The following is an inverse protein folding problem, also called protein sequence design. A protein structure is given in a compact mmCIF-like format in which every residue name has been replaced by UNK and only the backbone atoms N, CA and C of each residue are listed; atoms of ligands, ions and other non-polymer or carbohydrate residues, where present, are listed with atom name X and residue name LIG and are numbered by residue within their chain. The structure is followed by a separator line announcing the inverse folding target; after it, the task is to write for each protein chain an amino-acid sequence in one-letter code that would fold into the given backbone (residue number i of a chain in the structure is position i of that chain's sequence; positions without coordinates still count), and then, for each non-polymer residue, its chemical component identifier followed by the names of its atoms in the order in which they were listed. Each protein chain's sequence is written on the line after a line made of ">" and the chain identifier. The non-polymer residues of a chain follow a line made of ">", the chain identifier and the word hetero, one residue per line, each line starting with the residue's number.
data_IF_310630641532
#
_entry.id   IF_310630641532
#
_cell.length_a   1.000
_cell.length_b   1.000
_cell.length_c   1.000
_cell.angle_alpha   90.00
_cell.angle_beta   90.00
_cell.angle_gamma   90.00
#
_symmetry.space_group_name_H-M   'P 1'
#
loop_
_entity.id
_entity.type
_entity.pdbx_description
1 polymer ?
#
# COMPACT_ATOMS: atom_id res chain seq x y z
N UNK A 1 -27.90 10.24 -4.13
CA UNK A 1 -27.16 9.60 -3.37
C UNK A 1 -26.33 10.32 -2.43
N UNK A 2 -26.07 10.42 -1.05
CA UNK A 2 -25.21 10.79 0.00
C UNK A 2 -23.93 10.71 -0.33
N UNK A 3 -23.29 11.70 -1.19
CA UNK A 3 -22.23 12.05 -1.73
C UNK A 3 -20.92 12.53 -0.57
N UNK A 4 -19.70 12.30 -1.24
CA UNK A 4 -18.78 13.85 -0.81
C UNK A 4 -18.09 14.68 -1.83
N UNK A 5 -17.98 16.00 -1.06
CA UNK A 5 -17.19 16.97 -2.22
C UNK A 5 -15.95 16.71 -2.15
N UNK A 6 -14.69 16.90 -3.26
CA UNK A 6 -13.65 17.45 -3.07
C UNK A 6 -13.53 18.53 -3.87
N UNK A 7 -11.95 19.40 -3.37
CA UNK A 7 -11.46 20.31 -3.89
C UNK A 7 -10.07 20.38 -4.40
N UNK A 8 -9.41 20.31 -5.55
CA UNK A 8 -8.11 20.04 -5.30
C UNK A 8 -7.51 22.21 -5.63
N UNK A 9 -6.70 22.69 -4.46
CA UNK A 9 -6.22 24.02 -4.77
C UNK A 9 -4.63 24.07 -5.13
N UNK A 10 -4.40 24.82 -6.13
CA UNK A 10 -2.67 25.07 -6.15
C UNK A 10 -2.76 26.84 -5.38
N UNK A 11 -1.53 26.71 -5.17
CA UNK A 11 -1.01 27.82 -4.17
C UNK A 11 -2.26 28.54 -3.50
N UNK A 12 -3.28 27.61 -2.63
CA UNK A 12 -5.00 28.67 -2.55
C UNK A 12 -5.44 28.67 -3.00
N UNK A 13 -5.67 28.84 -4.57
CA UNK A 13 -6.36 28.86 -5.75
C UNK A 13 -7.05 27.48 -6.03
N UNK A 14 -8.93 27.72 -6.00
CA UNK A 14 -9.43 26.27 -6.61
C UNK A 14 -8.88 26.16 -7.74
N UNK A 15 -8.17 24.88 -8.39
CA UNK A 15 -8.00 24.53 -9.86
C UNK A 15 -8.89 23.48 -9.83
N UNK A 16 -10.31 22.95 -8.96
CA UNK A 16 -10.76 22.02 -9.34
C UNK A 16 -11.89 21.59 -7.98
N UNK A 17 -12.95 21.88 -8.29
CA UNK A 17 -13.90 21.36 -7.24
C UNK A 17 -15.31 20.16 -7.60
N UNK A 18 -15.20 19.05 -7.37
CA UNK A 18 -16.58 18.63 -7.97
C UNK A 18 -16.99 17.91 -6.41
N UNK A 19 -18.60 17.51 -6.41
CA UNK A 19 -19.45 16.58 -5.72
C UNK A 19 -19.29 15.03 -6.30
N UNK A 20 -18.87 14.15 -5.41
CA UNK A 20 -18.99 12.67 -5.94
C UNK A 20 -19.89 11.71 -5.57
N UNK A 21 -20.45 11.53 -6.07
CA UNK A 21 -21.60 10.29 -5.79
C UNK A 21 -21.58 8.92 -6.83
N UNK A 22 -21.75 7.68 -6.04
CA UNK A 22 -21.87 6.49 -7.09
C UNK A 22 -20.71 5.90 -7.38
N UNK A 23 -20.06 5.34 -8.36
CA UNK A 23 -19.32 4.78 -8.84
C UNK A 23 -17.77 5.61 -8.65
N UNK A 24 -16.51 4.88 -8.72
CA UNK A 24 -15.70 5.60 -9.00
C UNK A 24 -15.46 6.52 -10.19
N UNK A 25 -15.13 7.54 -9.85
CA UNK A 25 -14.93 8.60 -11.18
C UNK A 25 -13.74 9.32 -11.37
N UNK A 26 -13.29 9.36 -12.81
CA UNK A 26 -11.73 10.31 -12.58
C UNK A 26 -11.69 11.67 -13.24
N UNK A 27 -11.32 12.71 -12.97
CA UNK A 27 -11.05 13.70 -12.83
C UNK A 27 -9.80 14.55 -13.08
N UNK A 28 -9.70 15.11 -14.46
CA UNK A 28 -8.64 15.60 -14.58
C UNK A 28 -8.72 17.16 -14.43
N UNK A 29 -7.40 18.15 -14.47
CA UNK A 29 -7.67 19.66 -15.07
C UNK A 29 -5.60 20.01 -15.22
N UNK A 30 -5.56 20.85 -15.54
CA UNK A 30 -4.16 21.12 -16.34
C UNK A 30 -4.05 22.78 -15.62
N UNK A 31 -2.87 22.63 -14.99
CA UNK A 31 -2.51 23.71 -14.16
C UNK A 31 -1.58 24.58 -15.02
N UNK A 32 -2.08 25.97 -15.65
CA UNK A 32 -1.58 26.87 -16.91
C UNK A 32 -0.23 27.54 -15.81
N UNK A 33 -0.40 27.96 -14.72
CA UNK A 33 0.82 28.57 -14.25
C UNK A 33 1.58 27.76 -12.86
N UNK A 34 2.89 27.99 -13.40
CA UNK A 34 3.58 26.85 -11.80
C UNK A 34 2.64 27.03 -10.85
N UNK A 35 2.87 26.29 -10.08
CA UNK A 35 2.36 25.98 -8.09
C UNK A 35 3.09 25.41 -7.95
N UNK A 36 3.64 25.98 -6.04
CA UNK A 36 4.50 25.65 -5.61
C UNK A 36 3.68 24.23 -4.53
N UNK A 37 2.72 24.75 -4.21
CA UNK A 37 1.73 23.84 -3.24
C UNK A 37 0.41 23.30 -3.68
N UNK A 38 0.13 22.18 -4.14
CA UNK A 38 -1.04 21.57 -4.35
C UNK A 38 -2.05 20.67 -2.88
N UNK A 39 -3.20 21.07 -2.62
CA UNK A 39 -3.62 20.48 -1.93
C UNK A 39 -4.89 19.87 -2.26
N UNK A 40 -5.33 18.67 -1.78
CA UNK A 40 -6.17 17.59 -2.31
C UNK A 40 -6.99 17.91 -1.09
N UNK A 41 -8.46 18.57 -1.25
CA UNK A 41 -9.09 18.66 0.42
C UNK A 41 -10.60 17.58 -0.26
N UNK A 42 -10.97 16.76 1.38
CA UNK A 42 -12.09 15.96 0.89
C UNK A 42 -13.03 17.18 1.69
N UNK A 43 -14.50 16.87 1.23
CA UNK A 43 -15.38 17.57 1.99
C UNK A 43 -16.39 16.68 2.17
N UNK A 44 -16.54 16.66 3.51
CA UNK A 44 -17.57 15.37 3.92
C UNK A 44 -19.12 15.82 3.87
N UNK A 45 -20.43 15.16 3.29
CA UNK A 45 -21.29 15.70 3.11
C UNK A 45 -21.79 15.71 4.55
N UNK A 46 -21.90 16.35 6.03
CA UNK A 46 -22.43 16.44 7.30
C UNK A 46 -20.91 15.64 7.95
N UNK A 47 -21.28 15.95 9.66
CA UNK A 47 -20.51 15.88 10.65
C UNK A 47 -20.65 14.56 11.57
N UNK A 48 -21.54 13.77 10.71
CA UNK A 48 -21.33 12.59 10.87
C UNK A 48 -20.11 11.39 11.15
N UNK A 49 -20.18 10.42 11.91
CA UNK A 49 -18.56 9.82 11.99
C UNK A 49 -19.37 8.69 10.79
N UNK A 50 -20.81 8.38 10.48
CA UNK A 50 -20.83 7.85 9.60
C UNK A 50 -21.13 8.29 8.12
N UNK A 51 -21.07 9.65 8.18
CA UNK A 51 -20.97 10.28 6.74
C UNK A 51 -19.73 9.65 5.48
N UNK A 52 -20.42 9.58 4.56
CA UNK A 52 -19.64 8.67 3.38
C UNK A 52 -18.35 9.49 2.96
N UNK A 53 -16.90 8.88 3.36
CA UNK A 53 -15.87 8.80 3.22
C UNK A 53 -15.58 8.93 1.90
N UNK A 54 -14.84 10.38 1.31
CA UNK A 54 -14.24 9.88 -0.02
C UNK A 54 -12.88 9.14 0.06
N UNK A 55 -12.74 8.25 -0.89
CA UNK A 55 -11.42 7.60 -0.88
C UNK A 55 -10.85 7.93 -1.97
N UNK A 56 -9.60 8.69 -2.02
CA UNK A 56 -8.66 8.61 -3.80
C UNK A 56 -7.52 7.85 -3.66
N UNK A 57 -8.06 6.78 -4.79
CA UNK A 57 -7.26 5.51 -5.15
C UNK A 57 -6.26 6.10 -5.51
N UNK A 58 -6.26 6.61 -6.75
CA UNK A 58 -5.14 7.15 -7.46
C UNK A 58 -5.08 8.50 -8.02
N UNK A 59 -4.02 9.27 -7.59
CA UNK A 59 -3.37 10.67 -8.16
C UNK A 59 -2.44 10.67 -8.97
N UNK A 60 -2.60 11.43 -10.42
CA UNK A 60 -1.40 11.61 -11.01
C UNK A 60 -1.30 12.93 -10.98
N UNK A 61 0.23 13.34 -11.68
CA UNK A 61 0.98 14.66 -11.90
C UNK A 61 1.77 14.30 -13.17
N UNK A 62 1.63 14.81 -14.39
CA UNK A 62 2.13 14.31 -15.38
C UNK A 62 2.30 12.98 -15.30
N UNK A 63 1.60 12.33 -15.30
CA UNK A 63 1.52 10.37 -15.98
C UNK A 63 2.20 10.15 -14.65
N UNK A 64 2.99 10.89 -13.26
CA UNK A 64 3.45 10.37 -12.05
C UNK A 64 2.51 10.22 -11.03
N UNK A 65 2.40 8.60 -10.67
CA UNK A 65 1.41 8.45 -9.29
C UNK A 65 2.30 9.20 -8.26
N UNK A 66 1.59 10.32 -7.43
CA UNK A 66 1.53 10.94 -6.69
C UNK A 66 2.10 10.18 -5.19
N UNK A 67 1.11 8.86 -5.05
CA UNK A 67 1.26 8.33 -3.86
C UNK A 67 2.55 7.20 -3.79
N UNK A 68 3.31 7.05 -4.89
CA UNK A 68 4.39 6.48 -5.41
C UNK A 68 6.05 7.37 -5.08
N UNK A 69 5.74 9.10 -4.90
CA UNK A 69 6.37 9.94 -4.43
C UNK A 69 5.94 10.77 -2.96
N UNK A 70 5.85 9.91 -2.45
CA UNK A 70 5.02 10.05 -0.70
C UNK A 70 6.22 9.90 -0.09
N UNK A 71 7.29 10.96 0.93
CA UNK A 71 8.22 11.25 1.81
C UNK A 71 7.71 11.23 3.61
N UNK A 72 6.66 11.72 3.58
CA UNK A 72 6.30 12.01 4.80
C UNK A 72 4.59 11.69 4.92
N UNK A 73 4.30 11.21 6.10
CA UNK A 73 3.03 11.15 6.31
C UNK A 73 2.47 12.12 7.65
N UNK A 74 1.52 12.60 7.74
CA UNK A 74 1.35 13.25 9.07
C UNK A 74 -0.01 12.94 9.23
N UNK A 75 -0.73 12.43 10.14
CA UNK A 75 -2.05 12.47 10.59
C UNK A 75 -2.80 13.61 11.57
N UNK A 76 -2.73 14.50 12.03
CA UNK A 76 -3.97 15.22 12.38
C UNK A 76 -4.98 15.03 12.66
N UNK A 77 -5.63 14.69 14.15
CA UNK A 77 -6.23 13.90 14.82
C UNK A 77 -7.57 15.49 14.90
N UNK A 78 -8.43 14.77 14.87
CA UNK A 78 -9.89 16.28 15.54
C UNK A 78 -9.63 17.62 16.53
N UNK A 79 -8.55 16.96 17.72
CA UNK A 79 -7.87 17.16 19.03
C UNK A 79 -6.86 18.34 18.44
N UNK A 80 -6.53 18.56 17.43
CA UNK A 80 -5.04 19.40 17.08
C UNK A 80 -3.85 18.39 16.87
N UNK A 81 -4.03 16.93 17.79
CA UNK A 81 -3.05 16.42 17.83
C UNK A 81 -2.18 15.65 16.49
N UNK A 82 -0.74 16.12 16.66
CA UNK A 82 -0.21 15.84 15.36
C UNK A 82 0.44 14.44 15.27
N UNK A 83 0.47 13.58 14.56
CA UNK A 83 1.56 12.23 14.71
C UNK A 83 1.75 12.09 13.09
N UNK A 84 3.24 11.50 13.40
CA UNK A 84 3.90 10.78 11.88
C UNK A 84 3.16 9.90 11.59
N UNK A 85 3.15 9.54 10.71
CA UNK A 85 2.44 8.36 9.46
C UNK A 85 3.65 7.85 9.17
N UNK A 86 3.54 6.43 8.53
CA UNK A 86 4.26 5.98 7.60
C UNK A 86 4.20 5.86 6.50
N UNK A 87 5.08 6.54 5.68
CA UNK A 87 4.65 6.50 4.00
C UNK A 87 5.30 5.46 3.49
N UNK A 88 5.57 3.98 4.20
CA UNK A 88 5.68 2.76 3.20
C UNK A 88 5.06 1.92 4.54
N UNK A 89 4.96 0.85 3.92
CA UNK A 89 4.03 -0.50 4.76
C UNK A 89 5.31 -0.87 5.39
N UNK A 90 6.99 -0.83 4.56
CA UNK A 90 7.76 -1.45 5.05
C UNK A 90 8.09 -0.53 6.66
N UNK A 91 8.23 0.72 6.47
CA UNK A 91 8.02 1.73 7.78
C UNK A 91 6.80 1.17 9.05
N UNK A 92 5.70 1.20 8.42
CA UNK A 92 4.76 1.26 9.26
C UNK A 92 4.63 -0.62 10.07
N UNK A 93 5.10 -1.59 9.49
CA UNK A 93 5.98 -2.99 10.33
C UNK A 93 6.83 -2.77 10.89
N UNK A 94 7.60 -1.82 10.42
CA UNK A 94 8.88 -1.69 11.65
C UNK A 94 8.44 -1.00 12.78
N UNK A 95 7.29 -0.16 13.06
CA UNK A 95 6.78 0.58 14.08
C UNK A 95 6.18 -0.44 14.67
N UNK A 96 5.39 -1.51 14.36
CA UNK A 96 4.39 -2.50 14.70
C UNK A 96 4.99 -3.13 15.83
N UNK A 97 6.20 -3.37 15.12
CA UNK A 97 7.45 -4.73 15.61
C UNK A 97 8.17 -4.32 16.96
N UNK A 98 8.57 -2.72 16.65
CA UNK A 98 8.82 -2.02 17.82
C UNK A 98 8.40 -1.80 18.64
N UNK A 99 7.08 -1.14 18.75
CA UNK A 99 6.03 -1.69 19.67
C UNK A 99 5.56 -2.77 20.30
N UNK A 100 5.76 -3.80 19.69
CA UNK A 100 5.64 -5.24 20.09
C UNK A 100 7.10 -5.18 20.72
N UNK A 101 7.92 -4.82 21.04
CA UNK A 101 9.37 -5.25 21.89
C UNK A 101 10.27 -5.67 20.91
N UNK A 102 10.51 -5.91 19.64
CA UNK A 102 11.62 -6.23 18.86
C UNK A 102 12.68 -5.14 19.04
N UNK A 103 14.04 -5.14 19.13
CA UNK A 103 14.89 -4.30 18.74
C UNK A 103 15.27 -3.21 17.51
N UNK A 104 15.36 -2.35 17.45
CA UNK A 104 14.98 -1.55 16.55
C UNK A 104 16.62 -1.64 15.75
N UNK A 105 17.72 -1.99 16.33
CA UNK A 105 18.95 -2.19 15.55
C UNK A 105 18.69 -3.96 14.98
N UNK A 106 18.03 -4.68 15.80
CA UNK A 106 17.46 -5.43 14.49
C UNK A 106 16.65 -5.55 13.43
N UNK A 107 16.18 -4.48 13.38
CA UNK A 107 15.33 -4.14 11.69
C UNK A 107 15.83 -3.53 10.70
N UNK A 108 16.27 -4.06 9.53
CA UNK A 108 16.29 -3.19 8.38
C UNK A 108 15.30 -3.26 7.69
N UNK A 109 14.71 -1.69 7.29
CA UNK A 109 13.46 -1.48 6.55
C UNK A 109 14.05 -0.98 5.33
N UNK A 110 13.52 -1.89 4.33
CA UNK A 110 13.46 -1.81 2.94
C UNK A 110 12.22 -1.53 2.29
N UNK A 111 12.04 -0.24 2.20
CA UNK A 111 10.76 0.23 1.29
C UNK A 111 10.66 -0.05 -0.06
N UNK A 112 10.06 -0.36 -0.92
CA UNK A 112 9.90 -0.58 -2.42
C UNK A 112 8.41 0.75 -2.78
N UNK A 113 9.23 1.91 -3.37
CA UNK A 113 8.26 2.88 -3.49
C UNK A 113 7.85 2.99 -5.36
N UNK A 114 9.07 1.78 -5.96
CA UNK A 114 8.85 2.19 -7.59
C UNK A 114 8.29 0.88 -7.56
N UNK A 115 7.10 0.20 -7.99
CA UNK A 115 6.71 -1.13 -8.57
C UNK A 115 5.98 -0.92 -9.95
N UNK A 116 6.85 -1.16 -11.30
CA UNK A 116 6.18 -1.57 -12.90
C UNK A 116 6.72 -2.66 -12.64
N UNK A 117 5.43 -3.38 -13.44
CA UNK A 117 4.91 -4.46 -13.37
C UNK A 117 4.47 -5.28 -12.02
N UNK A 118 4.21 -4.53 -10.74
CA UNK A 118 3.84 -4.85 -9.81
C UNK A 118 3.87 -4.78 -8.49
N UNK A 119 3.66 -4.62 -7.40
CA UNK A 119 4.29 -4.36 -6.02
C UNK A 119 5.03 -5.77 -5.70
N UNK A 120 4.27 -6.95 -5.76
CA UNK A 120 5.24 -8.24 -5.33
C UNK A 120 6.24 -8.53 -5.60
N UNK A 121 6.47 -8.36 -7.06
CA UNK A 121 7.69 -8.82 -7.81
C UNK A 121 8.86 -7.67 -7.72
N UNK A 122 8.10 -6.44 -7.85
CA UNK A 122 8.89 -5.22 -7.27
C UNK A 122 10.31 -5.50 -5.94
N UNK A 123 9.30 -5.77 -5.08
CA UNK A 123 10.01 -6.36 -3.74
C UNK A 123 10.66 -7.63 -3.59
N UNK A 124 9.98 -8.58 -4.15
CA UNK A 124 10.97 -9.90 -4.48
C UNK A 124 12.36 -9.16 -5.02
N UNK A 125 12.57 -8.72 -5.89
CA UNK A 125 13.61 -8.53 -6.54
C UNK A 125 14.84 -7.38 -5.86
N UNK A 126 13.67 -6.02 -5.46
CA UNK A 126 14.19 -5.40 -4.52
C UNK A 126 15.85 -6.02 -3.18
N UNK A 127 14.65 -6.98 -2.72
CA UNK A 127 14.81 -7.88 -1.58
C UNK A 127 16.52 -9.00 -2.45
N UNK A 128 16.09 -9.57 -3.37
CA UNK A 128 17.37 -10.14 -4.05
C UNK A 128 18.42 -9.56 -4.32
N UNK A 129 18.48 -8.13 -4.93
CA UNK A 129 19.67 -7.53 -5.18
C UNK A 129 20.12 -6.88 -3.42
N UNK A 130 19.30 -6.86 -2.47
CA UNK A 130 20.40 -7.20 -1.06
C UNK A 130 20.63 -7.85 -0.72
N UNK A 131 20.39 -9.09 -0.50
CA UNK A 131 20.56 -10.47 -0.40
C UNK A 131 22.31 -10.44 -0.71
N UNK A 132 22.30 -10.08 -2.06
CA UNK A 132 23.08 -10.65 -2.95
C UNK A 132 24.11 -9.75 -2.66
N UNK A 133 24.09 -8.16 -2.06
CA UNK A 133 24.96 -7.22 -1.51
C UNK A 133 25.61 -7.63 -0.13
N UNK A 134 24.50 -8.14 0.50
CA UNK A 134 24.72 -8.24 2.06
C UNK A 134 25.15 -9.88 2.20
N UNK A 135 25.30 -10.53 1.29
CA UNK A 135 26.20 -11.93 1.35
C UNK A 135 24.85 -12.61 2.65
N UNK A 136 23.73 -12.67 1.98
CA UNK A 136 22.87 -13.49 3.02
C UNK A 136 22.76 -15.01 1.53
N UNK A 137 22.45 -15.77 2.17
CA UNK A 137 22.14 -16.82 1.34
C UNK A 137 21.07 -17.83 1.78
N UNK A 138 20.48 -17.21 3.18
CA UNK A 138 19.28 -17.70 3.60
C UNK A 138 18.74 -17.11 3.97
N UNK A 139 16.79 -17.33 4.23
CA UNK A 139 16.09 -16.52 4.60
C UNK A 139 14.53 -16.86 4.53
N UNK A 140 14.18 -16.89 6.01
CA UNK A 140 12.36 -17.09 5.87
C UNK A 140 11.60 -15.72 5.55
N UNK A 141 10.99 -16.56 4.57
CA UNK A 141 9.81 -15.42 3.85
C UNK A 141 8.53 -15.35 5.10
N UNK A 142 7.78 -14.62 6.17
CA UNK A 142 6.84 -14.29 6.74
C UNK A 142 5.73 -13.68 6.10
N UNK A 143 4.60 -14.50 6.09
CA UNK A 143 3.53 -13.94 5.32
C UNK A 143 2.18 -14.71 5.44
N UNK A 144 1.19 -13.61 5.46
CA UNK A 144 -0.18 -14.33 5.51
C UNK A 144 -0.80 -15.33 4.58
N UNK A 145 -1.03 -16.42 5.19
CA UNK A 145 -2.11 -17.81 4.53
C UNK A 145 -2.10 -17.43 3.17
N UNK A 146 -2.72 -17.46 2.42
CA UNK A 146 -2.89 -18.45 1.19
C UNK A 146 -2.05 -17.47 -0.03
N UNK A 147 -1.06 -16.41 0.81
CA UNK A 147 -0.29 -15.47 -0.48
C UNK A 147 1.06 -15.60 0.12
N UNK A 148 1.25 -16.97 0.89
CA UNK A 148 3.00 -17.57 0.95
C UNK A 148 3.23 -18.08 -0.02
N UNK A 149 2.32 -19.33 -0.86
CA UNK A 149 2.86 -19.53 -1.82
C UNK A 149 3.82 -18.38 -3.03
N UNK A 150 3.05 -18.25 -3.48
CA UNK A 150 3.35 -16.91 -4.55
C UNK A 150 4.28 -16.05 -4.06
N UNK A 151 4.37 -15.32 -2.64
CA UNK A 151 5.28 -14.86 -2.48
C UNK A 151 6.87 -15.47 -2.54
N UNK A 152 6.61 -16.75 -2.21
CA UNK A 152 7.72 -17.28 -1.52
C UNK A 152 8.22 -17.56 -3.00
N UNK A 153 7.22 -17.71 -3.38
CA UNK A 153 7.78 -18.52 -5.33
C UNK A 153 8.37 -17.44 -6.24
N UNK A 154 8.00 -16.17 -5.81
CA UNK A 154 8.28 -14.98 -6.44
C UNK A 154 9.68 -14.52 -5.81
N UNK A 155 9.88 -14.54 -4.66
CA UNK A 155 11.15 -14.26 -3.74
C UNK A 155 12.27 -15.44 -3.77
N UNK A 156 12.04 -16.55 -3.84
CA UNK A 156 13.01 -17.78 -4.67
C UNK A 156 13.48 -17.58 -6.38
N UNK A 157 12.34 -17.04 -6.98
CA UNK A 157 12.75 -17.23 -8.46
C UNK A 157 13.57 -15.33 -8.88
N UNK A 158 13.06 -14.39 -8.03
CA UNK A 158 14.53 -12.88 -7.98
C UNK A 158 15.20 -13.41 -7.44
N UNK A 159 15.34 -14.40 -6.63
CA UNK A 159 17.05 -14.79 -5.84
C UNK A 159 17.97 -15.55 -6.39
N UNK A 160 17.30 -16.84 -7.47
CA UNK A 160 18.31 -17.78 -8.25
C UNK A 160 18.76 -18.70 -7.11
N UNK A 161 19.56 -20.05 -7.41
CA UNK A 161 20.06 -20.78 -6.32
C UNK A 161 20.51 -20.14 -5.23
N UNK A 162 21.11 -19.14 -5.78
CA UNK A 162 22.48 -18.98 -4.46
C UNK A 162 21.64 -18.43 -3.01
N UNK A 163 20.15 -18.56 -2.84
CA UNK A 163 19.57 -18.22 -1.65
C UNK A 163 18.42 -19.09 -1.34
N UNK A 164 18.59 -19.44 -0.04
CA UNK A 164 17.86 -21.01 0.33
C UNK A 164 16.48 -19.68 0.90
N UNK A 165 15.45 -20.08 0.19
CA UNK A 165 13.84 -19.13 0.85
C UNK A 165 13.13 -20.19 1.23
N UNK A 166 13.15 -20.16 2.87
CA UNK A 166 11.71 -20.43 3.59
C UNK A 166 10.70 -19.83 3.54
N UNK A 167 9.62 -20.63 4.12
CA UNK A 167 8.06 -19.65 3.99
C UNK A 167 7.44 -19.69 5.47
N UNK A 168 7.12 -19.44 5.84
CA UNK A 168 6.57 -19.16 7.30
C UNK A 168 5.32 -18.50 6.99
N UNK A 169 4.09 -19.11 6.78
CA UNK A 169 2.63 -18.98 6.10
C UNK A 169 1.80 -18.45 7.79
N UNK A 170 1.74 -17.49 7.91
CA UNK A 170 0.95 -17.08 9.30
C UNK A 170 -1.04 -17.56 8.86
N UNK A 171 -1.43 -17.63 9.95
CA UNK A 171 -3.06 -17.48 9.71
C UNK A 171 -3.23 -16.73 9.03
N UNK A 172 -4.49 -16.00 8.50
CA UNK A 172 -5.32 -15.18 7.42
C UNK A 172 -6.62 -15.03 8.37
N UNK A 173 -6.86 -13.83 9.08
CA UNK A 173 -8.39 -14.70 9.89
C UNK A 173 -9.45 -13.78 8.29
N UNK A 174 -8.86 -13.59 7.65
CA UNK A 174 -9.82 -13.03 6.32
C UNK A 174 -9.99 -14.26 5.69
N UNK A 175 -8.87 -15.28 5.85
CA UNK A 175 -9.24 -16.54 4.86
C UNK A 175 -8.80 -17.75 5.85
N UNK A 176 -9.20 -17.96 6.65
CA UNK A 176 -9.17 -19.47 7.57
C UNK A 176 -8.97 -20.76 6.77
N UNK A 177 -7.70 -21.34 7.16
CA UNK A 177 -7.51 -22.78 6.81
C UNK A 177 -8.72 -23.48 7.01
N UNK A 178 -9.47 -24.38 6.51
CA UNK A 178 -10.04 -25.60 5.85
C UNK A 178 -11.64 -24.16 6.26
N UNK A 179 -12.13 -23.47 6.20
CA UNK A 179 -13.32 -22.91 6.09
C UNK A 179 -13.07 -21.98 5.39
N UNK A 180 -12.39 -21.62 4.34
CA UNK A 180 -12.37 -19.85 3.74
C UNK A 180 -13.76 -20.32 2.44
N UNK A 181 -13.96 -21.78 2.44
CA UNK A 181 -14.66 -22.09 1.16
C UNK A 181 -15.82 -21.39 2.00
N UNK A 182 -16.37 -21.12 3.18
CA UNK A 182 -17.89 -20.85 3.40
C UNK A 182 -18.04 -19.33 3.24
N UNK A 183 -17.10 -18.49 2.84
CA UNK A 183 -17.27 -17.10 2.87
C UNK A 183 -16.30 -16.28 1.32
N UNK A 184 -17.51 -16.18 0.75
CA UNK A 184 -16.77 -14.60 -0.38
C UNK A 184 -15.86 -14.60 -0.62
N UNK A 185 -15.70 -13.46 0.54
CA UNK A 185 -14.37 -13.11 0.42
C UNK A 185 -12.96 -14.55 0.48
N UNK A 186 -13.46 -15.58 0.39
CA UNK A 186 -12.58 -16.71 1.32
C UNK A 186 -12.23 -16.78 -0.28
N UNK A 187 -12.90 -17.09 -1.03
CA UNK A 187 -12.85 -17.40 -2.75
C UNK A 187 -12.69 -16.98 -3.53
N UNK A 188 -12.94 -15.17 -3.05
CA UNK A 188 -11.97 -14.18 -3.65
C UNK A 188 -10.44 -13.81 -3.71
N UNK A 189 -9.95 -14.10 -2.32
CA UNK A 189 -8.96 -14.51 -1.89
C UNK A 189 -8.36 -15.30 -2.78
N UNK A 190 -8.40 -16.40 -2.79
CA UNK A 190 -7.47 -18.03 -3.19
C UNK A 190 -8.12 -17.96 -4.68
N UNK A 191 -9.00 -17.34 -5.40
CA UNK A 191 -9.11 -17.57 -6.76
C UNK A 191 -8.14 -16.28 -7.58
N UNK A 192 -7.78 -15.26 -6.76
CA UNK A 192 -6.75 -14.13 -6.80
C UNK A 192 -5.80 -14.05 -7.05
N UNK A 193 -4.92 -15.72 -6.31
CA UNK A 193 -3.87 -16.18 -5.77
C UNK A 193 -3.60 -17.05 -6.65
N UNK A 194 -4.41 -18.09 -7.26
CA UNK A 194 -4.48 -18.83 -8.46
C UNK A 194 -4.35 -18.38 -9.55
N UNK A 195 -5.03 -17.55 -9.86
CA UNK A 195 -5.00 -16.20 -10.98
C UNK A 195 -3.59 -16.00 -11.19
N UNK A 196 -2.92 -15.37 -10.17
CA UNK A 196 -1.73 -14.56 -10.05
C UNK A 196 -0.52 -15.58 -9.82
N UNK A 197 -0.61 -17.05 -9.58
CA UNK A 197 0.66 -17.97 -9.54
C UNK A 197 0.28 -18.66 -11.14
N UNK A 198 -0.62 -18.74 -11.68
CA UNK A 198 -0.81 -19.01 -12.95
C UNK A 198 -0.20 -18.09 -14.22
N UNK A 199 0.09 -16.67 -13.60
CA UNK A 199 0.96 -15.79 -14.49
C UNK A 199 2.36 -15.29 -14.26
N UNK A 200 2.46 -15.87 -13.16
CA UNK A 200 4.30 -15.58 -12.69
C UNK A 200 4.85 -17.17 -13.20
#
# INVERSE_FOLDING_TARGET
>A
GVGGGFRLLGDGRTLLEHTVTGPPQVFTTTVEDPVRDLELQTLPNGASPDAPQLFIKDLHMNGTDVHRRMRSLRRIRANGDTLTGTPTHAEAAAEALIAAGWPADLLVVRPVTDAEGGRSAANAQALAQAFRRDGIHAVDLVTLGVHARRSGRLLQRASGEEVQVGVISLADPECPAGTWWLQGSGWAKVAKELVALCRD
#
